data_IF_574259571383
#
_entry.id   IF_574259571383
#
_cell.length_a   1.000
_cell.length_b   1.000
_cell.length_c   1.000
_cell.angle_alpha   90.00
_cell.angle_beta   90.00
_cell.angle_gamma   90.00
#
_symmetry.space_group_name_H-M   'P 1'
#
loop_
_entity.id
_entity.type
_entity.pdbx_description
1 polymer ?
#
# COMPACT_ATOMS: atom_id res chain seq x y z
N UNK A 1 -9.91 -25.08 -2.20
CA UNK A 1 -8.80 -24.43 -2.22
C UNK A 1 -8.22 -23.93 -1.21
N UNK A 2 -7.09 -24.14 -0.31
CA UNK A 2 -6.99 -23.52 0.86
C UNK A 2 -6.89 -21.58 0.83
N UNK A 3 -6.83 -21.06 1.38
CA UNK A 3 -7.19 -19.54 0.82
C UNK A 3 -5.88 -18.85 1.45
N UNK A 4 -4.55 -18.92 1.13
CA UNK A 4 -3.25 -18.53 1.68
C UNK A 4 -3.40 -16.82 1.81
N UNK A 5 -4.26 -15.96 0.97
CA UNK A 5 -4.13 -14.66 1.15
C UNK A 5 -5.27 -14.22 0.76
N UNK A 6 -5.62 -13.02 1.34
CA UNK A 6 -6.74 -12.21 1.03
C UNK A 6 -6.58 -10.77 1.28
N UNK A 7 -6.84 -10.19 -0.07
CA UNK A 7 -6.50 -8.48 0.18
C UNK A 7 -8.05 -8.21 -0.14
N UNK A 8 -8.20 -6.75 0.29
CA UNK A 8 -10.06 -6.29 0.46
C UNK A 8 -9.59 -4.72 0.57
N UNK A 9 -10.55 -3.66 -0.40
CA UNK A 9 -10.25 -2.28 0.12
C UNK A 9 -11.69 -1.87 -0.69
N UNK A 10 -11.62 -0.80 0.77
CA UNK A 10 -13.08 0.11 0.53
C UNK A 10 -13.03 1.30 0.24
N UNK A 11 -13.18 1.17 -0.90
CA UNK A 11 -12.63 2.55 -1.82
C UNK A 11 -13.82 4.10 -1.28
N UNK A 12 -13.33 4.75 -0.58
CA UNK A 12 -14.14 6.35 -0.97
C UNK A 12 -13.25 7.44 -2.29
N UNK A 13 -13.95 7.36 -2.74
CA UNK A 13 -13.48 8.07 -4.32
C UNK A 13 -12.88 9.53 -3.90
N UNK A 14 -11.64 10.14 -4.34
CA UNK A 14 -11.03 11.20 -4.24
C UNK A 14 -11.86 12.07 -4.94
N UNK A 15 -11.93 13.67 -4.28
CA UNK A 15 -12.55 14.68 -4.73
C UNK A 15 -12.33 14.73 -6.13
N UNK A 16 -13.46 15.08 -6.93
CA UNK A 16 -13.60 15.23 -8.61
C UNK A 16 -13.37 14.06 -9.34
N UNK A 17 -13.08 12.73 -9.07
CA UNK A 17 -13.06 11.35 -9.47
C UNK A 17 -14.32 10.70 -9.68
N UNK A 18 -14.76 9.98 -10.51
CA UNK A 18 -16.41 9.80 -10.79
C UNK A 18 -15.84 8.06 -9.66
N UNK A 19 -17.31 7.77 -9.68
CA UNK A 19 -17.00 6.74 -8.92
C UNK A 19 -18.06 5.72 -10.04
N UNK A 20 -16.33 4.86 -10.21
CA UNK A 20 -17.01 3.97 -11.40
C UNK A 20 -16.02 2.46 -10.50
N UNK A 21 -16.65 1.20 -11.14
CA UNK A 21 -16.09 -0.20 -10.58
C UNK A 21 -14.68 -0.38 -11.33
N UNK A 22 -13.94 0.41 -12.54
CA UNK A 22 -12.77 0.28 -12.89
C UNK A 22 -12.02 1.11 -12.02
N UNK A 23 -12.22 1.97 -10.85
CA UNK A 23 -11.09 2.30 -10.12
C UNK A 23 -11.26 1.75 -8.75
N UNK A 24 -12.13 0.67 -8.24
CA UNK A 24 -11.95 0.01 -7.02
C UNK A 24 -11.08 -1.15 -7.47
N UNK A 25 -10.07 -1.31 -6.44
CA UNK A 25 -8.55 -1.71 -5.87
C UNK A 25 -9.50 -3.65 -5.67
N UNK A 26 -8.68 -4.22 -5.81
CA UNK A 26 -6.91 -4.18 -6.28
C UNK A 26 -6.80 -3.92 -7.81
N UNK A 27 -5.86 -2.85 -8.64
CA UNK A 27 -5.88 -3.24 -9.70
C UNK A 27 -4.80 -4.06 -9.89
N UNK A 28 -4.22 -4.45 -11.33
CA UNK A 28 -3.98 -5.29 -11.62
C UNK A 28 -3.39 -5.36 -12.74
N UNK A 29 -1.91 -5.24 -13.05
CA UNK A 29 -1.05 -4.80 -14.19
C UNK A 29 0.26 -5.99 -14.10
N UNK A 30 0.76 -6.53 -15.10
CA UNK A 30 1.94 -7.38 -15.15
C UNK A 30 2.23 -8.59 -14.13
N UNK A 31 1.23 -8.91 -13.68
CA UNK A 31 1.28 -10.02 -12.74
C UNK A 31 1.15 -9.49 -11.03
N UNK A 32 1.28 -7.95 -11.31
CA UNK A 32 1.42 -7.23 -9.85
C UNK A 32 -0.28 -6.88 -9.41
N UNK A 33 -0.75 -6.82 -8.16
CA UNK A 33 -1.63 -6.63 -7.69
C UNK A 33 -1.69 -5.58 -6.43
N UNK A 34 -2.29 -4.51 -6.55
CA UNK A 34 -2.14 -2.99 -5.98
C UNK A 34 -3.36 -2.21 -5.67
N UNK A 35 -3.66 -2.43 -4.26
CA UNK A 35 -4.35 -1.35 -3.61
C UNK A 35 -3.44 -0.03 -2.48
N UNK A 36 -4.22 1.42 -2.86
CA UNK A 36 -3.68 2.37 -2.38
C UNK A 36 -4.78 3.16 -1.47
N UNK A 37 -4.41 3.46 -0.20
CA UNK A 37 -5.39 4.32 0.63
C UNK A 37 -4.48 5.68 0.70
N UNK A 38 -4.72 6.66 0.10
CA UNK A 38 -4.21 8.22 0.01
C UNK A 38 -4.40 8.63 -1.20
N UNK A 39 -3.85 10.25 -1.31
CA UNK A 39 -4.15 10.87 -2.55
C UNK A 39 -3.11 11.37 -3.09
N UNK A 40 -3.13 11.07 -4.45
CA UNK A 40 -1.50 11.84 -4.90
C UNK A 40 -1.70 13.09 -5.49
N UNK A 41 -1.72 13.81 -4.85
CA UNK A 41 -1.39 15.50 -5.19
C UNK A 41 -0.53 16.05 -6.68
N UNK A 42 0.62 15.34 -6.78
CA UNK A 42 1.32 15.46 -8.26
C UNK A 42 0.90 15.50 -9.17
N UNK A 43 -0.28 14.20 -9.09
CA UNK A 43 -1.11 14.02 -10.80
C UNK A 43 -2.33 14.83 -10.79
N UNK A 44 -2.47 15.00 -12.04
CA UNK A 44 -3.44 15.76 -12.25
C UNK A 44 -4.57 14.84 -12.62
N UNK A 45 -5.72 15.19 -12.35
CA UNK A 45 -6.83 14.08 -12.38
C UNK A 45 -7.53 14.75 -13.77
N UNK A 46 -7.84 13.40 -14.65
CA UNK A 46 -8.68 13.56 -15.80
C UNK A 46 -9.34 12.32 -15.94
N UNK A 47 -8.76 10.99 -17.10
CA UNK A 47 -8.96 9.55 -17.40
C UNK A 47 -8.86 9.07 -15.85
N UNK A 48 -7.69 9.12 -15.58
CA UNK A 48 -6.99 7.86 -14.95
C UNK A 48 -7.43 8.85 -13.23
N UNK A 49 -7.25 7.98 -12.26
CA UNK A 49 -7.33 8.56 -10.74
C UNK A 49 -6.06 8.65 -10.25
N UNK A 50 -5.93 8.90 -9.36
CA UNK A 50 -4.46 8.85 -8.83
C UNK A 50 -3.64 7.77 -8.17
N UNK A 51 -4.42 7.32 -7.94
CA UNK A 51 -4.36 5.61 -7.70
C UNK A 51 -3.62 4.87 -8.73
N UNK A 52 -4.25 4.98 -9.99
CA UNK A 52 -4.15 4.43 -11.56
C UNK A 52 -2.61 4.92 -11.66
N UNK A 53 -2.76 6.23 -11.40
CA UNK A 53 -0.95 7.06 -12.00
C UNK A 53 -0.31 6.46 -11.39
N UNK A 54 -0.12 6.48 -9.97
CA UNK A 54 0.59 6.33 -9.06
C UNK A 54 0.86 4.38 -8.79
N UNK A 55 0.16 4.00 -9.36
CA UNK A 55 0.44 2.00 -10.16
C UNK A 55 1.17 2.28 -11.06
N UNK A 56 1.13 2.62 -12.46
CA UNK A 56 1.94 3.19 -13.60
C UNK A 56 2.87 3.42 -13.01
N UNK A 57 3.38 4.02 -12.48
CA UNK A 57 4.49 4.57 -12.12
C UNK A 57 5.37 4.04 -11.64
N UNK A 58 5.16 3.42 -10.55
CA UNK A 58 5.87 2.36 -9.94
C UNK A 58 5.75 1.28 -10.26
N UNK A 59 5.01 0.66 -11.58
CA UNK A 59 5.50 -0.57 -12.82
C UNK A 59 6.44 -0.20 -13.07
N UNK A 60 6.90 1.41 -13.44
CA UNK A 60 7.99 1.95 -14.30
C UNK A 60 9.21 1.79 -13.66
N UNK A 61 8.51 1.95 -12.62
CA UNK A 61 10.55 1.71 -11.53
C UNK A 61 10.42 -0.03 -11.32
N UNK A 62 9.81 -0.35 -11.06
CA UNK A 62 9.88 -2.00 -11.01
C UNK A 62 10.57 -2.62 -12.00
N UNK A 63 10.18 -2.18 -13.14
CA UNK A 63 10.82 -2.54 -14.33
C UNK A 63 12.29 -2.00 -14.30
N UNK A 64 12.51 -1.17 -14.27
CA UNK A 64 13.93 -0.19 -14.51
C UNK A 64 15.06 -0.90 -13.38
N UNK A 65 14.49 -1.45 -11.96
CA UNK A 65 15.03 -2.07 -10.84
C UNK A 65 14.76 -3.35 -10.79
N UNK A 66 16.54 -4.21 -10.25
CA UNK A 66 15.93 -5.39 -9.70
C UNK A 66 15.27 -5.76 -8.59
N UNK A 67 15.62 -4.16 -7.38
CA UNK A 67 14.86 -4.51 -5.94
C UNK A 67 13.82 -4.09 -6.02
N UNK A 68 12.71 -5.10 -5.29
CA UNK A 68 11.49 -4.13 -4.64
C UNK A 68 11.02 -2.93 -4.13
N UNK A 69 12.16 -3.19 -3.29
CA UNK A 69 12.52 -1.79 -2.15
C UNK A 69 12.97 -0.52 -2.64
N UNK A 70 14.23 -0.69 -3.40
CA UNK A 70 14.58 0.31 -4.31
C UNK A 70 14.02 0.94 -4.83
N UNK A 71 13.07 -0.21 -5.99
CA UNK A 71 11.90 0.43 -6.67
C UNK A 71 10.71 1.15 -6.38
N UNK A 72 10.18 1.14 -4.89
CA UNK A 72 9.04 1.44 -3.79
C UNK A 72 9.54 2.88 -3.88
N UNK A 73 11.43 2.60 -2.98
CA UNK A 73 11.74 3.94 -2.55
C UNK A 73 12.10 4.97 -3.56
N UNK A 74 12.34 4.78 -4.92
CA UNK A 74 12.64 5.75 -6.04
C UNK A 74 11.04 6.31 -6.37
N UNK A 75 10.03 5.23 -6.63
CA UNK A 75 8.57 5.92 -6.83
C UNK A 75 8.05 6.94 -5.62
N UNK A 76 8.33 6.54 -4.42
CA UNK A 76 8.14 7.48 -3.18
C UNK A 76 8.95 8.48 -3.11
N UNK A 77 9.96 8.72 -3.49
CA UNK A 77 10.63 10.04 -3.31
C UNK A 77 10.20 10.80 -4.55
N UNK A 78 9.96 10.18 -5.52
CA UNK A 78 9.43 11.03 -6.95
C UNK A 78 8.37 12.10 -6.58
N UNK A 79 7.62 11.82 -5.66
CA UNK A 79 6.64 12.28 -5.07
C UNK A 79 6.46 13.45 -4.20
N UNK A 80 5.95 14.50 -4.46
CA UNK A 80 6.18 15.70 -3.24
C UNK A 80 4.94 16.10 -2.22
N UNK A 81 3.80 15.99 -3.31
CA UNK A 81 2.42 16.37 -2.88
C UNK A 81 1.18 14.90 -2.47
N UNK A 82 1.23 14.46 -1.33
CA UNK A 82 -0.10 13.40 -1.13
C UNK A 82 -0.11 13.92 -0.16
N UNK A 83 -1.60 12.94 0.38
CA UNK A 83 -1.87 13.08 1.41
C UNK A 83 -1.10 11.49 2.35
N UNK A 84 -1.46 10.47 1.51
CA UNK A 84 -0.74 9.35 1.99
C UNK A 84 -0.17 8.79 0.52
N UNK A 85 0.77 7.78 0.55
CA UNK A 85 1.31 6.80 -0.27
C UNK A 85 1.33 5.15 0.45
N UNK A 86 0.48 5.42 1.56
CA UNK A 86 0.06 3.96 1.58
C UNK A 86 -0.69 2.67 0.77
N UNK A 87 0.27 1.66 0.43
CA UNK A 87 -0.45 0.47 -0.50
C UNK A 87 -0.07 -0.63 0.04
N UNK A 88 -0.92 -1.83 -0.68
CA UNK A 88 -0.58 -2.95 -0.78
C UNK A 88 0.08 -3.36 -1.83
N UNK A 89 1.19 -3.80 -2.69
CA UNK A 89 1.66 -4.51 -3.61
C UNK A 89 1.70 -5.88 -3.43
N UNK A 90 1.56 -6.73 -4.18
CA UNK A 90 1.70 -8.15 -3.89
C UNK A 90 1.87 -8.86 -5.11
N UNK A 91 2.93 -9.66 -5.01
CA UNK A 91 3.26 -10.60 -6.47
C UNK A 91 3.65 -12.03 -6.19
N UNK A 92 3.09 -12.87 -6.50
CA UNK A 92 4.12 -13.99 -6.57
C UNK A 92 3.63 -14.42 -4.93
N UNK A 93 4.78 -14.89 -4.25
CA UNK A 93 4.62 -14.92 -2.76
C UNK A 93 4.91 -13.80 -1.46
N UNK A 94 5.11 -12.58 -2.24
CA UNK A 94 5.78 -11.49 -1.40
C UNK A 94 4.46 -10.08 -1.58
N UNK A 95 4.02 -10.07 -0.59
CA UNK A 95 3.65 -8.46 -0.09
C UNK A 95 4.01 -7.64 0.71
N UNK A 96 3.96 -6.77 -0.67
CA UNK A 96 4.75 -4.84 0.30
C UNK A 96 3.74 -4.20 0.56
N UNK A 97 3.85 -3.96 1.81
CA UNK A 97 3.00 -2.79 2.41
C UNK A 97 3.84 -1.86 3.02
N UNK A 98 3.01 -0.21 2.32
CA UNK A 98 3.28 0.86 2.45
C UNK A 98 3.25 1.36 3.69
N UNK A 99 3.34 2.11 4.45
CA UNK A 99 3.17 3.42 5.55
C UNK A 99 4.06 4.40 4.92
N UNK A 100 3.22 5.53 4.90
CA UNK A 100 3.90 6.52 4.26
C UNK A 100 3.03 8.25 4.09
N UNK A 101 2.77 8.82 4.61
CA UNK A 101 2.10 9.91 5.07
C UNK A 101 3.03 11.28 4.95
N UNK A 102 2.61 12.08 3.82
CA UNK A 102 3.41 13.41 3.77
C UNK A 102 2.23 14.43 4.80
N UNK A 103 2.72 15.90 4.47
CA UNK A 103 2.51 16.75 5.18
C UNK A 103 0.98 17.28 5.25
N UNK A 104 -0.01 16.89 4.28
CA UNK A 104 -1.13 16.90 4.59
C UNK A 104 -1.87 15.48 5.18
N UNK A 105 -1.08 14.64 4.91
CA UNK A 105 -1.47 13.17 5.72
C UNK A 105 -1.15 13.65 7.42
N UNK A 106 -0.13 14.41 7.81
CA UNK A 106 -0.04 14.43 9.18
C UNK A 106 -0.87 15.40 10.23
N UNK A 107 -2.22 15.86 9.13
CA UNK A 107 -3.18 16.57 10.00
C UNK A 107 -4.10 15.64 10.50
N UNK A 108 -4.56 13.98 9.87
CA UNK A 108 -4.57 12.74 10.08
C UNK A 108 -3.91 11.86 10.39
N UNK A 109 -3.04 11.92 10.71
CA UNK A 109 -2.10 10.59 11.02
C UNK A 109 -2.77 9.24 11.52
N UNK A 110 -3.46 9.07 12.29
CA UNK A 110 -4.21 7.97 13.13
C UNK A 110 -5.20 7.37 11.54
N UNK A 111 -5.80 8.53 10.65
CA UNK A 111 -6.62 7.62 9.87
C UNK A 111 -5.41 6.51 8.28
N UNK A 112 -4.21 7.46 8.48
CA UNK A 112 -3.42 6.76 7.65
C UNK A 112 -2.10 6.06 8.21
N UNK A 113 -1.76 5.80 9.57
CA UNK A 113 -1.18 4.44 9.89
C UNK A 113 -1.80 3.62 10.09
N UNK A 114 -0.86 2.03 9.04
CA UNK A 114 -0.78 0.68 8.89
C UNK A 114 -0.73 0.66 9.99
N UNK A 115 -1.14 -0.63 10.44
CA UNK A 115 -1.24 -1.40 11.94
C UNK A 115 -0.90 -2.98 11.13
N UNK A 116 -0.23 -3.70 12.02
CA UNK A 116 -0.21 -5.48 11.53
C UNK A 116 -0.05 -6.16 13.01
N UNK A 117 -1.00 -7.15 13.11
CA UNK A 117 -0.95 -8.11 13.93
C UNK A 117 -0.32 -9.80 13.50
N UNK A 118 0.26 -10.23 14.26
CA UNK A 118 0.68 -11.60 13.87
C UNK A 118 -0.09 -12.09 15.13
N UNK A 119 -0.03 -13.61 14.40
CA UNK A 119 -0.85 -15.07 15.29
C UNK A 119 0.34 -16.13 14.96
N UNK A 120 0.21 -17.47 15.03
CA UNK A 120 1.24 -18.61 15.32
C UNK A 120 0.61 -18.77 13.68
N UNK A 121 -0.57 -18.47 12.77
CA UNK A 121 -0.91 -19.52 11.66
C UNK A 121 -1.45 -18.23 10.61
N UNK A 122 -1.23 -17.04 11.03
CA UNK A 122 -1.50 -15.80 10.19
C UNK A 122 -0.89 -14.24 10.37
N UNK A 123 -1.07 -13.77 9.57
CA UNK A 123 -0.87 -12.00 9.61
C UNK A 123 -1.72 -11.32 9.35
N UNK A 124 -2.46 -10.32 9.76
CA UNK A 124 -3.31 -9.11 9.62
C UNK A 124 -2.62 -7.61 9.69
N UNK A 125 -2.79 -7.33 8.35
CA UNK A 125 -2.57 -5.85 8.18
C UNK A 125 -3.42 -4.89 7.94
N UNK A 126 -3.82 -3.90 8.08
CA UNK A 126 -5.23 -3.11 7.94
C UNK A 126 -4.97 -1.89 8.50
N UNK A 127 -5.19 -0.43 7.73
CA UNK A 127 -6.06 0.47 8.34
C UNK A 127 -6.41 0.50 9.56
N UNK A 128 -7.61 0.10 10.21
CA UNK A 128 -8.05 -0.14 11.38
C UNK A 128 -7.61 -1.36 12.33
N UNK A 129 -7.69 -1.40 13.55
CA UNK A 129 -7.23 -2.80 14.13
C UNK A 129 -8.83 -3.02 14.08
N UNK A 130 -9.40 -4.63 14.23
CA UNK A 130 -10.13 -5.65 14.01
C UNK A 130 -10.39 -6.20 15.39
N UNK A 131 -11.78 -5.95 15.98
CA UNK A 131 -12.05 -6.26 17.41
C UNK A 131 -11.89 -7.63 17.80
N UNK A 132 -11.73 -8.59 16.80
CA UNK A 132 -11.05 -9.87 17.03
C UNK A 132 -9.62 -10.82 16.30
N UNK A 133 -8.85 -9.56 16.86
CA UNK A 133 -7.03 -10.02 15.76
C UNK A 133 -6.71 -10.59 16.23
N UNK A 134 -5.71 -11.49 15.52
CA UNK A 134 -4.77 -12.36 15.57
C UNK A 134 -3.78 -12.52 16.89
N UNK A 135 -3.51 -11.56 17.42
CA UNK A 135 -2.63 -11.39 18.40
C UNK A 135 -2.65 -9.66 18.71
N UNK A 136 -1.15 -9.40 19.46
CA UNK A 136 -1.11 -7.85 19.55
C UNK A 136 -0.49 -7.07 18.53
N UNK A 137 -1.39 -5.65 18.67
CA UNK A 137 -1.64 -4.91 17.65
C UNK A 137 0.05 -4.37 17.04
N UNK A 138 0.75 -4.20 16.22
CA UNK A 138 2.04 -3.33 16.37
C UNK A 138 1.80 -2.19 15.15
N UNK A 139 1.94 -0.98 15.51
CA UNK A 139 1.76 0.04 14.69
C UNK A 139 2.77 -0.22 13.43
N UNK A 140 2.69 0.41 12.52
CA UNK A 140 4.05 1.18 11.60
C UNK A 140 3.99 2.32 11.47
N UNK A 141 5.84 2.49 11.50
CA UNK A 141 6.21 4.12 11.85
C UNK A 141 6.29 4.46 9.98
N UNK A 142 5.73 5.77 10.00
CA UNK A 142 5.94 6.50 9.32
C UNK A 142 7.24 6.41 7.99
N UNK A 143 7.17 6.20 6.63
CA UNK A 143 8.06 6.15 5.65
C UNK A 143 8.58 4.67 5.83
N UNK A 144 7.99 3.78 6.25
CA UNK A 144 7.96 1.97 6.66
C UNK A 144 7.77 1.37 5.00
N UNK A 145 8.56 0.30 4.92
CA UNK A 145 7.88 -0.87 4.30
C UNK A 145 7.61 -2.51 4.97
N UNK A 146 6.81 -2.85 4.70
CA UNK A 146 6.92 -4.07 5.36
C UNK A 146 6.43 -5.29 4.25
N UNK A 147 7.92 -6.44 4.06
CA UNK A 147 7.06 -7.42 3.22
C UNK A 147 6.94 -8.52 3.26
N UNK A 148 6.13 -9.08 3.67
CA UNK A 148 5.71 -10.51 4.14
C UNK A 148 6.15 -10.96 2.70
N UNK A 149 6.34 -12.54 3.32
CA UNK A 149 6.41 -13.77 2.27
C UNK A 149 5.51 -15.33 3.18
N UNK A 150 4.87 -15.51 2.02
CA UNK A 150 3.98 -16.59 1.99
C UNK A 150 4.64 -18.21 1.82
N UNK A 151 4.68 -19.18 2.14
CA UNK A 151 3.62 -19.20 3.42
C UNK A 151 4.29 -19.01 4.93
N UNK A 152 5.42 -18.79 4.81
CA UNK A 152 6.29 -18.87 6.10
C UNK A 152 5.41 -17.84 7.36
N UNK A 153 5.12 -17.04 6.70
CA UNK A 153 5.06 -15.12 7.34
C UNK A 153 5.85 -14.90 7.65
N UNK A 154 7.02 -14.91 6.98
CA UNK A 154 8.29 -13.98 7.33
C UNK A 154 7.72 -12.29 7.65
N UNK A 155 8.03 -11.49 8.21
CA UNK A 155 8.35 -10.32 8.05
C UNK A 155 9.51 -9.75 8.06
N UNK A 156 9.48 -8.44 7.34
CA UNK A 156 10.89 -7.52 6.96
C UNK A 156 10.32 -5.80 7.18
N UNK A 157 11.20 -5.41 7.96
CA UNK A 157 10.88 -3.91 7.99
C UNK A 157 12.07 -2.96 7.43
N UNK A 158 11.51 -2.31 6.46
CA UNK A 158 13.05 -1.16 5.80
C UNK A 158 12.04 -0.20 5.85
N UNK A 159 13.38 0.60 5.81
CA UNK A 159 13.25 2.26 6.11
C UNK A 159 12.99 2.99 4.87
N UNK A 160 12.44 3.43 4.32
CA UNK A 160 12.26 4.50 3.17
C UNK A 160 12.06 5.91 3.11
N UNK A 161 12.20 6.14 4.09
CA UNK A 161 11.86 7.97 4.22
C UNK A 161 13.11 8.45 4.04
N UNK A 162 14.39 8.01 3.58
CA UNK A 162 15.57 8.25 3.28
C UNK A 162 15.49 8.78 1.89
#
# INVERSE_FOLDING_TARGET
ADLDFIMLHARKASPGIAVKHEFTHPFKEDGWYFCHNGTVHDFRAGEQSDAQQLFALLLEDLKACQDVTEAIRATARSLKEYSALNFILFRDDHIHILNMYGERGKKTPKYFTMKYSQADDYTVVCSERLPSSAGEWKVMENGTLLTLTIPDGTTEISDISS
#
